data_IF_218092857636
#
_entry.id   IF_218092857636
#
_cell.length_a   1.000
_cell.length_b   1.000
_cell.length_c   1.000
_cell.angle_alpha   90.00
_cell.angle_beta   90.00
_cell.angle_gamma   90.00
#
_symmetry.space_group_name_H-M   'P 1'
#
loop_
_entity.id
_entity.type
_entity.pdbx_description
1 polymer ?
#
# COMPACT_ATOMS: atom_id res chain seq x y z
N UNK A 1 14.22 20.48 14.53
CA UNK A 1 14.74 18.99 14.75
C UNK A 1 15.45 19.26 13.16
N UNK A 2 15.83 18.26 13.24
CA UNK A 2 16.87 18.23 12.00
C UNK A 2 15.96 18.04 10.77
N UNK A 3 16.20 18.14 9.77
CA UNK A 3 15.75 17.47 8.13
C UNK A 3 16.07 16.09 8.14
N UNK A 4 16.72 15.11 8.88
CA UNK A 4 17.07 14.05 9.17
C UNK A 4 15.88 13.52 9.68
N UNK A 5 15.22 14.06 10.47
CA UNK A 5 14.47 12.88 11.71
C UNK A 5 12.79 13.50 10.82
N UNK A 6 12.46 13.88 10.09
CA UNK A 6 11.15 14.44 9.83
C UNK A 6 10.54 13.24 9.24
N UNK A 7 11.40 12.67 8.12
CA UNK A 7 10.46 11.55 7.82
C UNK A 7 10.31 10.28 8.79
N UNK A 8 11.37 10.16 9.56
CA UNK A 8 10.85 9.33 10.94
C UNK A 8 9.93 9.16 11.39
N UNK A 9 9.82 11.13 11.84
CA UNK A 9 8.25 11.34 12.99
C UNK A 9 7.11 11.31 11.75
N UNK A 10 7.13 11.40 10.62
CA UNK A 10 5.77 11.52 9.75
C UNK A 10 5.44 10.13 10.14
N UNK A 11 6.13 8.73 9.79
CA UNK A 11 5.82 7.40 9.80
C UNK A 11 5.82 7.38 11.04
N UNK A 12 5.88 7.35 12.29
CA UNK A 12 6.24 6.85 13.45
C UNK A 12 4.61 7.58 14.27
N UNK A 13 4.88 8.41 13.66
CA UNK A 13 2.82 9.37 14.50
C UNK A 13 1.82 8.07 14.26
N UNK A 14 1.51 7.66 12.97
CA UNK A 14 0.69 6.34 12.96
C UNK A 14 1.26 5.04 13.48
N UNK A 15 2.73 5.07 13.42
CA UNK A 15 3.05 3.52 14.16
C UNK A 15 2.89 3.17 15.86
N UNK A 16 3.13 4.67 16.47
CA UNK A 16 2.65 4.95 17.63
C UNK A 16 1.31 4.88 18.15
N UNK A 17 0.38 5.78 17.01
CA UNK A 17 -0.70 5.44 17.60
C UNK A 17 -1.56 3.99 17.32
N UNK A 18 -0.63 3.17 16.52
CA UNK A 18 -1.16 1.63 16.47
C UNK A 18 -0.46 1.10 17.61
N UNK A 19 0.42 1.64 18.23
CA UNK A 19 0.49 0.44 19.67
C UNK A 19 0.07 1.27 20.82
N UNK A 20 -0.28 2.70 20.96
CA UNK A 20 -1.44 3.37 21.55
C UNK A 20 -2.66 2.97 21.53
N UNK A 21 -3.22 2.57 20.51
CA UNK A 21 -4.75 1.93 20.41
C UNK A 21 -4.77 0.69 21.49
N UNK A 22 -3.56 0.06 21.55
CA UNK A 22 -4.43 -1.05 22.23
C UNK A 22 -4.27 -0.94 23.91
N UNK A 23 -3.80 0.17 24.00
CA UNK A 23 -4.35 0.43 25.44
C UNK A 23 -5.96 0.43 25.36
N UNK A 24 -6.56 0.85 24.09
CA UNK A 24 -8.21 1.40 23.76
C UNK A 24 -8.89 -0.19 23.90
N UNK A 25 -8.01 -0.75 23.65
CA UNK A 25 -9.10 -2.30 22.71
C UNK A 25 -10.37 -3.01 23.37
N UNK A 26 -10.09 -2.33 24.81
CA UNK A 26 -11.28 -2.83 25.71
C UNK A 26 -12.60 -2.22 24.68
N UNK A 27 -12.76 -1.05 24.45
CA UNK A 27 -13.80 0.22 24.02
C UNK A 27 -13.62 0.29 22.53
N UNK A 28 -14.33 -0.15 21.69
CA UNK A 28 -14.51 -0.26 20.05
C UNK A 28 -14.82 1.48 19.70
N UNK A 29 -15.31 1.94 20.23
CA UNK A 29 -15.63 3.30 20.13
C UNK A 29 -14.73 4.39 20.37
N UNK A 30 -13.72 4.05 21.45
CA UNK A 30 -12.45 5.20 21.91
C UNK A 30 -11.29 4.44 21.16
N UNK A 31 -11.51 2.98 20.73
CA UNK A 31 -10.61 2.70 19.48
C UNK A 31 -10.37 3.18 18.01
N UNK A 32 -12.02 3.32 17.42
CA UNK A 32 -11.92 4.07 16.12
C UNK A 32 -11.86 5.30 16.35
N UNK A 33 -12.22 6.47 16.97
CA UNK A 33 -12.55 7.72 17.35
C UNK A 33 -10.72 7.81 17.62
N UNK A 34 -10.09 7.34 18.50
CA UNK A 34 -8.28 7.30 18.56
C UNK A 34 -7.79 7.14 17.26
N UNK A 35 -8.43 6.07 16.30
CA UNK A 35 -7.22 5.55 14.94
C UNK A 35 -8.00 7.03 14.23
N UNK A 36 -9.07 7.77 13.71
CA UNK A 36 -9.10 8.87 13.40
C UNK A 36 -8.56 9.61 13.57
N UNK A 37 -8.46 9.87 15.22
CA UNK A 37 -7.43 11.16 15.28
C UNK A 37 -5.80 11.20 14.78
N UNK A 38 -5.40 9.91 15.09
CA UNK A 38 -4.03 9.67 14.74
C UNK A 38 -3.78 9.91 13.18
N UNK A 39 -4.79 9.68 12.44
CA UNK A 39 -4.79 9.56 10.81
C UNK A 39 -5.13 11.16 11.02
N UNK A 40 -5.60 11.89 11.39
CA UNK A 40 -5.93 13.02 11.18
C UNK A 40 -4.57 14.18 11.60
N UNK A 41 -3.96 13.42 12.43
CA UNK A 41 -3.00 14.14 13.26
C UNK A 41 -1.72 14.25 12.11
N UNK A 42 -2.31 12.53 11.54
CA UNK A 42 -0.46 12.63 10.16
C UNK A 42 -0.66 13.25 9.49
N UNK A 43 -2.47 13.35 9.38
CA UNK A 43 -2.34 14.61 7.87
C UNK A 43 -1.61 16.15 8.00
N UNK A 44 -1.75 16.52 9.37
CA UNK A 44 -1.77 17.62 9.59
C UNK A 44 -0.05 17.55 9.84
N UNK A 45 0.58 16.52 10.42
CA UNK A 45 2.07 16.50 10.30
C UNK A 45 2.55 16.74 8.86
N UNK A 46 1.93 15.99 7.64
CA UNK A 46 2.73 15.96 6.87
C UNK A 46 2.78 17.20 5.85
N UNK A 47 1.25 18.10 6.09
CA UNK A 47 1.61 19.56 5.43
C UNK A 47 2.86 20.09 6.41
N UNK A 48 2.46 20.08 7.81
CA UNK A 48 3.97 20.75 8.71
C UNK A 48 5.14 20.47 8.55
N UNK A 49 5.00 19.00 7.61
CA UNK A 49 6.67 18.74 7.84
C UNK A 49 7.18 18.83 6.52
N UNK A 50 6.21 18.99 5.39
CA UNK A 50 6.41 18.74 4.26
C UNK A 50 7.54 19.87 3.35
N UNK A 51 8.03 21.20 3.74
CA UNK A 51 9.26 21.86 3.82
C UNK A 51 10.79 21.36 4.13
N UNK A 52 9.80 20.74 4.78
CA UNK A 52 11.84 20.00 5.18
C UNK A 52 11.58 17.77 4.93
N UNK A 53 10.86 17.82 4.43
CA UNK A 53 11.06 16.29 3.44
C UNK A 53 11.69 16.49 2.06
N UNK A 54 12.85 15.39 1.84
CA UNK A 54 12.83 15.57 0.54
C UNK A 54 12.18 15.92 -0.22
N UNK A 55 11.90 16.17 -1.62
CA UNK A 55 10.96 16.28 -2.64
C UNK A 55 10.74 15.22 -3.23
N UNK A 56 9.67 14.17 -3.53
CA UNK A 56 9.61 12.77 -4.47
C UNK A 56 9.47 13.57 -5.90
N UNK A 57 9.65 12.91 -6.81
CA UNK A 57 9.77 13.41 -8.21
C UNK A 57 7.84 13.09 -8.26
N UNK A 58 7.17 13.03 -8.24
CA UNK A 58 5.48 12.67 -8.15
C UNK A 58 5.06 14.23 -7.27
N UNK A 59 6.19 14.43 -6.68
CA UNK A 59 5.48 15.70 -5.79
C UNK A 59 4.50 15.14 -4.42
N UNK A 60 4.38 16.48 -3.36
CA UNK A 60 4.24 15.70 -1.99
C UNK A 60 1.92 15.00 -1.75
N UNK A 61 1.36 15.10 -3.32
CA UNK A 61 0.63 14.51 -3.31
C UNK A 61 -0.39 13.36 -2.70
N UNK A 62 1.16 12.22 -2.88
CA UNK A 62 0.81 10.76 -2.48
C UNK A 62 1.27 11.10 -0.97
N UNK A 63 1.95 11.98 -0.18
CA UNK A 63 2.04 11.81 1.25
C UNK A 63 0.81 12.78 2.04
N UNK A 64 -0.08 13.68 1.31
CA UNK A 64 -1.29 13.85 1.44
C UNK A 64 -2.24 13.09 1.45
N UNK A 65 -2.38 12.33 0.52
CA UNK A 65 -3.64 11.23 0.19
C UNK A 65 -3.99 10.06 1.15
N UNK A 66 -2.67 9.86 1.42
CA UNK A 66 -2.73 8.44 2.25
C UNK A 66 -3.18 8.45 3.59
N UNK A 67 -3.26 9.82 4.57
CA UNK A 67 -3.46 10.25 5.58
C UNK A 67 -4.62 10.38 5.21
N UNK A 68 -5.48 10.71 4.67
CA UNK A 68 -6.68 10.66 4.26
C UNK A 68 -7.91 9.72 3.91
N UNK A 69 -6.82 9.16 2.91
CA UNK A 69 -7.69 7.66 3.24
C UNK A 69 -8.04 7.06 4.25
N UNK A 70 -6.68 6.95 5.03
CA UNK A 70 -6.67 6.10 5.92
C UNK A 70 -7.81 6.62 7.01
N UNK A 71 -7.85 8.15 7.29
CA UNK A 71 -8.99 8.71 7.75
C UNK A 71 -10.76 8.42 7.15
N UNK A 72 -10.72 8.26 6.17
CA UNK A 72 -11.65 8.33 5.37
C UNK A 72 -12.56 6.52 6.01
N UNK A 73 -11.38 5.47 4.97
CA UNK A 73 -11.52 4.36 5.35
C UNK A 73 -11.82 4.10 6.91
N UNK A 74 -11.37 4.94 7.93
CA UNK A 74 -12.01 4.48 9.59
C UNK A 74 -13.28 5.14 9.65
N UNK A 75 -13.44 6.05 8.99
CA UNK A 75 -14.70 6.97 9.20
C UNK A 75 -15.97 6.21 8.46
N UNK A 76 -16.24 4.99 7.63
CA UNK A 76 -16.61 4.72 6.63
C UNK A 76 -17.10 3.44 7.17
N UNK A 77 -16.35 2.97 8.58
CA UNK A 77 -16.81 1.32 8.78
C UNK A 77 -17.78 1.74 10.41
N UNK A 78 -18.61 0.80 10.43
CA UNK A 78 -19.73 0.68 11.69
C UNK A 78 -18.72 0.80 12.68
N UNK A 79 -19.44 0.65 13.93
CA UNK A 79 -18.82 0.42 15.20
C UNK A 79 -19.11 -1.21 15.92
N UNK A 80 -18.34 -2.00 15.19
CA UNK A 80 -17.86 -3.14 15.46
C UNK A 80 -17.24 -3.78 16.09
N UNK A 81 -16.89 -4.84 17.07
CA UNK A 81 -15.84 -4.86 17.63
C UNK A 81 -15.03 -5.87 16.73
N UNK A 82 -15.75 -6.71 16.07
CA UNK A 82 -14.65 -7.66 14.58
C UNK A 82 -13.83 -6.71 13.92
N UNK A 83 -14.24 -5.39 13.88
CA UNK A 83 -13.40 -4.49 13.26
C UNK A 83 -11.96 -3.99 13.75
N UNK A 84 -11.79 -3.96 15.39
CA UNK A 84 -10.81 -3.28 15.84
C UNK A 84 -9.68 -3.93 15.85
N UNK A 85 -9.41 -4.83 14.80
CA UNK A 85 -7.77 -5.41 14.63
C UNK A 85 -7.87 -4.30 13.04
N UNK A 86 -8.46 -4.69 12.26
CA UNK A 86 -8.75 -3.73 10.74
C UNK A 86 -8.19 -2.13 10.68
N UNK A 87 -8.76 -1.68 12.24
CA UNK A 87 -8.29 -0.15 12.46
C UNK A 87 -7.27 0.25 12.84
N UNK A 88 -6.37 -0.86 14.44
CA UNK A 88 -5.22 -0.70 14.03
C UNK A 88 -4.06 -1.37 12.92
N UNK A 89 -4.49 -2.16 12.51
CA UNK A 89 -3.67 -2.55 10.99
C UNK A 89 -3.98 -1.49 10.22
N UNK A 90 -5.10 -0.69 9.73
CA UNK A 90 -4.87 0.65 8.83
C UNK A 90 -3.58 1.48 9.42
N UNK A 91 -4.15 2.12 10.59
CA UNK A 91 -2.46 2.69 11.30
C UNK A 91 -1.45 2.34 10.71
N UNK A 92 -0.99 0.80 11.13
CA UNK A 92 0.08 0.29 11.06
C UNK A 92 0.57 0.03 9.35
N UNK A 93 -0.38 -0.13 8.74
CA UNK A 93 -0.11 0.16 6.90
C UNK A 93 0.02 1.34 6.57
N UNK A 94 -0.45 2.43 7.39
CA UNK A 94 -0.01 4.31 6.93
C UNK A 94 1.16 4.33 7.23
N UNK A 95 1.55 4.02 8.41
CA UNK A 95 3.10 4.51 8.79
C UNK A 95 4.37 3.55 8.59
N UNK A 96 3.59 2.42 8.07
CA UNK A 96 4.63 1.74 6.72
C UNK A 96 4.12 2.47 5.67
N UNK A 97 3.53 2.69 4.86
CA UNK A 97 3.25 3.46 3.63
C UNK A 97 3.97 4.71 3.72
N UNK A 98 3.72 5.75 4.91
CA UNK A 98 4.51 6.80 5.23
C UNK A 98 6.05 6.67 4.75
N UNK A 99 6.58 5.90 5.65
CA UNK A 99 7.61 5.49 5.38
C UNK A 99 8.39 5.16 4.53
N UNK A 100 7.91 4.39 3.47
CA UNK A 100 8.07 3.80 2.25
C UNK A 100 7.96 5.42 1.22
N UNK A 101 7.25 5.69 1.24
CA UNK A 101 7.51 7.38 0.62
C UNK A 101 8.63 7.99 1.41
N UNK A 102 8.73 8.58 2.05
CA UNK A 102 9.29 9.42 3.02
C UNK A 102 10.85 9.24 3.28
N UNK A 103 11.19 7.54 3.54
CA UNK A 103 12.62 7.39 3.84
C UNK A 103 13.23 6.94 2.46
N UNK A 104 14.85 8.02 2.59
CA UNK A 104 15.37 7.54 1.47
C UNK A 104 16.27 6.41 1.65
N UNK A 105 16.55 5.90 0.47
CA UNK A 105 17.95 4.60 0.11
C UNK A 105 17.25 3.26 1.00
N UNK A 106 17.80 2.96 2.23
CA UNK A 106 17.16 1.92 2.70
C UNK A 106 16.19 1.51 3.43
N UNK A 107 15.71 3.26 3.95
CA UNK A 107 14.82 3.15 4.83
C UNK A 107 13.45 2.66 4.16
N UNK A 108 13.12 2.88 2.94
CA UNK A 108 12.10 2.94 2.17
C UNK A 108 11.71 1.30 1.52
N UNK A 109 13.04 0.72 1.04
CA UNK A 109 12.52 -0.64 0.61
C UNK A 109 12.47 -1.76 1.90
N UNK A 110 13.03 -1.22 3.09
CA UNK A 110 12.90 -1.76 4.32
C UNK A 110 11.61 -1.44 5.08
N UNK A 111 10.85 -0.83 4.92
CA UNK A 111 9.79 -0.52 5.13
C UNK A 111 8.79 -1.09 4.04
N UNK A 112 9.11 -1.49 2.92
CA UNK A 112 7.72 -1.93 1.99
C UNK A 112 8.13 -3.11 2.37
N UNK A 113 9.03 -3.75 3.07
CA UNK A 113 9.30 -4.96 3.21
C UNK A 113 8.61 -5.92 3.79
N UNK A 114 8.31 -4.64 5.02
CA UNK A 114 7.76 -4.69 5.96
C UNK A 114 6.42 -5.00 6.07
N UNK A 115 5.99 -3.93 5.22
CA UNK A 115 4.31 -4.22 5.15
C UNK A 115 3.92 -4.80 3.73
N UNK A 116 4.47 -5.30 3.06
CA UNK A 116 4.31 -6.52 2.69
C UNK A 116 4.17 -8.00 3.44
N UNK A 117 5.13 -7.64 4.25
CA UNK A 117 5.34 -9.09 5.65
C UNK A 117 4.00 -9.08 6.22
N UNK A 118 3.36 -7.45 6.91
CA UNK A 118 2.04 -7.34 7.72
C UNK A 118 0.60 -8.38 6.68
N UNK A 119 0.91 -7.84 4.94
CA UNK A 119 -0.01 -8.02 4.43
C UNK A 119 -0.14 -9.74 4.63
N UNK A 120 1.09 -10.37 3.98
CA UNK A 120 0.77 -11.78 3.84
C UNK A 120 0.21 -12.29 5.35
N UNK A 121 0.70 -11.69 6.36
CA UNK A 121 0.46 -12.28 7.90
C UNK A 121 -1.12 -12.17 7.84
N UNK A 122 -1.77 -10.86 7.40
CA UNK A 122 -3.22 -10.64 7.81
C UNK A 122 -4.08 -11.54 6.60
N UNK A 123 -3.23 -11.79 5.62
CA UNK A 123 -3.62 -12.67 4.70
C UNK A 123 -4.19 -14.08 5.33
N UNK A 124 -3.05 -14.68 5.88
CA UNK A 124 -3.32 -15.46 6.54
C UNK A 124 -4.34 -16.08 7.57
N UNK A 125 -3.62 -14.53 8.22
CA UNK A 125 -5.24 -15.02 9.40
C UNK A 125 -6.88 -14.76 9.02
N UNK A 126 -6.86 -14.14 7.94
CA UNK A 126 -8.36 -13.62 7.54
C UNK A 126 -8.45 -14.73 6.36
N UNK A 127 -8.42 -16.29 6.45
CA UNK A 127 -9.27 -16.83 5.64
C UNK A 127 -10.15 -17.34 6.34
N UNK A 128 -11.40 -17.79 5.30
CA UNK A 128 -12.18 -18.62 6.03
C UNK A 128 -12.98 -19.67 5.18
N UNK A 129 -14.03 -20.44 5.44
CA UNK A 129 -14.11 -22.03 4.78
C UNK A 129 -14.35 -21.34 3.42
N UNK A 130 -15.50 -20.68 3.25
CA UNK A 130 -15.77 -19.58 1.81
C UNK A 130 -14.84 -18.99 1.18
N UNK A 131 -13.70 -18.59 1.74
CA UNK A 131 -12.60 -17.85 1.20
C UNK A 131 -10.96 -18.58 1.56
N UNK A 132 -10.77 -19.74 1.17
CA UNK A 132 -9.61 -20.61 1.49
C UNK A 132 -8.45 -19.98 0.86
N UNK A 133 -7.33 -19.94 1.87
CA UNK A 133 -5.90 -19.55 1.43
C UNK A 133 -5.40 -18.77 -0.22
N UNK A 134 -4.90 -17.86 -0.44
CA UNK A 134 -4.52 -17.37 -1.81
C UNK A 134 -3.40 -18.01 -1.58
N UNK A 135 -2.65 -18.95 -2.08
CA UNK A 135 -1.44 -19.25 -2.27
C UNK A 135 -0.59 -18.46 -3.16
N UNK A 136 -0.83 -17.70 -4.41
CA UNK A 136 -1.13 -16.92 -5.23
C UNK A 136 -0.78 -15.11 -4.55
N UNK A 137 -2.26 -15.11 -4.10
CA UNK A 137 -2.11 -13.57 -3.35
C UNK A 137 -0.74 -13.11 -2.18
N UNK A 138 -0.71 -14.45 -1.16
CA UNK A 138 0.34 -14.72 -0.49
C UNK A 138 1.89 -14.40 -1.11
N UNK A 139 1.64 -15.38 -2.30
CA UNK A 139 3.26 -15.37 -3.39
C UNK A 139 3.56 -14.07 -3.70
N UNK A 140 2.32 -13.61 -4.36
CA UNK A 140 2.68 -12.24 -5.05
C UNK A 140 3.81 -11.14 -4.10
N UNK A 141 2.81 -10.97 -2.69
CA UNK A 141 3.54 -10.04 -1.97
C UNK A 141 5.28 -10.47 -1.00
N UNK A 142 5.06 -11.94 -1.30
CA UNK A 142 6.45 -12.65 -0.52
C UNK A 142 7.57 -12.63 -2.27
N UNK A 143 6.98 -12.45 -3.08
CA UNK A 143 8.01 -11.89 -4.52
C UNK A 143 7.87 -10.97 -4.39
N UNK A 144 7.44 -9.84 -4.30
CA UNK A 144 7.45 -8.33 -3.92
C UNK A 144 8.44 -7.66 -2.57
N UNK A 145 8.31 -8.78 -1.21
CA UNK A 145 9.16 -7.99 -0.24
C UNK A 145 10.52 -9.12 -0.56
N UNK A 146 10.89 -9.95 -0.87
CA UNK A 146 12.16 -10.48 -1.62
C UNK A 146 12.74 -9.82 -2.45
N UNK A 147 11.82 -9.45 -3.69
CA UNK A 147 12.55 -8.35 -4.72
C UNK A 147 12.87 -6.97 -4.12
N UNK A 148 12.00 -6.44 -2.88
CA UNK A 148 12.48 -5.14 -2.29
C UNK A 148 14.09 -5.69 -1.41
N UNK A 149 13.91 -6.75 -0.23
CA UNK A 149 15.20 -7.34 -0.14
C UNK A 149 16.62 -7.10 -1.22
N UNK A 150 16.04 -7.82 -1.89
CA UNK A 150 17.30 -7.91 -3.37
C UNK A 150 17.97 -6.71 -3.77
N UNK A 151 16.74 -5.57 -3.62
CA UNK A 151 17.06 -4.22 -4.41
C UNK A 151 17.86 -3.40 -3.09
N UNK A 152 17.81 -3.61 -2.10
CA UNK A 152 18.95 -2.87 -1.22
C UNK A 152 20.20 -3.14 -1.03
N UNK A 153 20.39 -4.94 -1.39
CA UNK A 153 21.67 -5.86 -1.28
C UNK A 153 22.55 -5.88 -2.77
N UNK A 154 21.91 -5.53 -3.77
CA UNK A 154 22.37 -5.79 -5.41
C UNK A 154 22.75 -4.64 -6.09
N UNK A 155 24.02 -5.30 -6.45
CA UNK A 155 24.42 -3.48 -7.09
C UNK A 155 23.67 -3.13 -8.68
N UNK A 156 23.66 -2.44 -9.12
CA UNK A 156 23.15 -2.31 -10.55
C UNK A 156 23.86 -2.99 -11.48
N UNK A 157 23.04 -3.53 -12.54
CA UNK A 157 21.45 -2.86 -12.61
C UNK A 157 20.43 -3.57 -12.04
N UNK A 158 20.87 -4.96 -10.83
CA UNK A 158 19.90 -5.92 -10.81
C UNK A 158 19.32 -5.06 -9.45
N UNK A 159 19.43 -4.19 -8.73
CA UNK A 159 19.32 -3.47 -8.10
C UNK A 159 17.66 -2.82 -8.72
N UNK A 160 18.08 -2.17 -9.68
CA UNK A 160 16.57 -1.44 -10.46
C UNK A 160 15.52 -2.16 -10.74
N UNK A 161 16.19 -3.43 -11.71
CA UNK A 161 14.83 -4.61 -12.17
C UNK A 161 14.47 -5.42 -10.75
N UNK A 162 15.40 -5.39 -10.03
CA UNK A 162 14.62 -6.10 -8.39
C UNK A 162 13.67 -4.79 -7.94
N UNK A 163 13.69 -3.13 -7.71
CA UNK A 163 12.98 -2.17 -7.61
C UNK A 163 11.76 -2.42 -8.57
N UNK A 164 11.76 -2.59 -9.87
CA UNK A 164 10.74 -2.37 -10.80
C UNK A 164 9.32 -3.58 -10.72
N UNK A 165 10.30 -5.00 -10.31
CA UNK A 165 9.53 -6.40 -9.80
C UNK A 165 8.78 -6.07 -8.63
N UNK A 166 9.72 -5.60 -7.71
CA UNK A 166 8.73 -4.87 -6.18
C UNK A 166 7.46 -4.47 -6.63
N UNK A 167 7.52 -2.67 -7.34
CA UNK A 167 6.58 -1.99 -8.00
C UNK A 167 5.75 -2.89 -8.71
N UNK A 168 5.65 -4.34 -9.55
CA UNK A 168 5.23 -4.10 -10.39
C UNK A 168 4.16 -5.53 -9.38
N UNK A 169 4.37 -5.49 -8.30
CA UNK A 169 3.74 -6.18 -7.45
C UNK A 169 2.77 -5.35 -6.61
N UNK A 170 3.01 -4.19 -6.51
CA UNK A 170 2.34 -3.22 -5.38
C UNK A 170 0.95 -2.61 -6.55
N UNK A 171 1.31 -2.80 -7.80
CA UNK A 171 0.62 -1.87 -9.32
C UNK A 171 0.07 -3.66 -9.26
N UNK A 172 -1.59 -3.40 -9.33
CA UNK A 172 -2.11 -4.17 -10.08
C UNK A 172 -2.02 -4.08 -11.72
N UNK A 173 -0.65 -5.10 -11.78
CA UNK A 173 -0.80 -5.70 -13.33
C UNK A 173 -0.35 -7.02 -13.48
N UNK A 174 -1.24 -6.90 -14.80
CA UNK A 174 -1.15 -8.81 -15.38
C UNK A 174 0.81 -9.28 -14.80
N UNK A 175 1.14 -10.07 -14.27
CA UNK A 175 0.63 -11.20 -14.22
C UNK A 175 0.35 -10.80 -12.40
N UNK A 176 1.24 -10.22 -11.67
CA UNK A 176 1.46 -9.97 -10.59
C UNK A 176 -0.27 -9.20 -9.46
N UNK A 177 -1.02 -9.37 -10.03
CA UNK A 177 -2.50 -8.77 -9.56
C UNK A 177 -3.06 -8.61 -8.42
N UNK A 178 -2.57 -10.45 -8.31
CA UNK A 178 -3.28 -11.61 -7.57
C UNK A 178 -3.24 -10.75 -6.19
N UNK A 179 -1.94 -10.25 -5.66
CA UNK A 179 -1.93 -9.83 -4.54
C UNK A 179 -3.14 -8.78 -4.18
N UNK A 180 -3.27 -7.70 -5.10
CA UNK A 180 -4.40 -6.49 -5.13
C UNK A 180 -5.59 -7.11 -4.58
N UNK A 181 -6.01 -7.76 -6.11
CA UNK A 181 -7.14 -8.74 -5.50
C UNK A 181 -7.39 -9.33 -4.60
N UNK A 182 -6.91 -10.26 -4.35
CA UNK A 182 -6.41 -11.31 -2.80
C UNK A 182 -6.97 -10.13 -1.37
N UNK A 183 -6.26 -9.20 -1.47
CA UNK A 183 -6.52 -8.24 -0.11
C UNK A 183 -7.27 -7.51 0.02
N UNK A 184 -7.84 -6.75 -1.44
CA UNK A 184 -9.19 -6.07 -1.30
C UNK A 184 -10.46 -6.96 -1.30
N UNK A 185 -10.65 -8.52 -1.96
CA UNK A 185 -11.48 -9.04 -1.68
C UNK A 185 -11.80 -9.83 -0.10
N UNK A 186 -10.83 -10.01 0.22
CA UNK A 186 -10.57 -11.16 1.54
C UNK A 186 -10.42 -10.44 3.10
N UNK A 187 -9.64 -8.58 2.82
CA UNK A 187 -9.00 -8.39 4.40
C UNK A 187 -10.52 -7.66 4.36
N UNK A 188 -10.38 -7.86 5.90
CA UNK A 188 -12.15 -7.21 6.59
C UNK A 188 -11.83 -5.69 6.69
N UNK A 189 -12.84 -5.26 7.26
CA UNK A 189 -13.34 -3.77 7.44
C UNK A 189 -12.54 -2.56 6.60
N UNK A 190 -11.96 -1.38 7.45
CA UNK A 190 -11.12 -0.65 6.43
C UNK A 190 -10.09 -0.54 5.80
N UNK A 191 -9.73 -2.80 5.75
CA UNK A 191 -8.48 -2.09 5.07
C UNK A 191 -8.30 -2.48 3.89
N UNK A 192 -9.31 -3.31 2.73
CA UNK A 192 -9.91 -2.95 1.54
C UNK A 192 -10.06 -1.35 0.95
N UNK A 193 -10.67 -0.66 1.56
CA UNK A 193 -10.72 0.57 0.88
C UNK A 193 -9.74 1.10 1.34
N UNK A 194 -8.36 1.30 2.35
CA UNK A 194 -7.38 1.79 2.06
C UNK A 194 -6.26 1.06 1.50
N UNK A 195 -6.12 -0.29 1.56
CA UNK A 195 -5.33 -0.85 0.50
C UNK A 195 -5.53 -0.61 -1.05
N UNK A 196 -6.67 -0.64 -1.90
CA UNK A 196 -6.77 0.24 -2.82
C UNK A 196 -5.94 1.48 -3.52
N UNK A 197 -5.91 2.26 -2.33
CA UNK A 197 -4.91 3.11 -2.99
C UNK A 197 -3.65 2.95 -2.23
N UNK A 198 -3.73 2.78 -1.23
CA UNK A 198 -2.26 2.35 -0.71
C UNK A 198 -1.14 1.73 -1.57
N UNK A 199 -1.77 0.43 -1.99
CA UNK A 199 -0.93 -0.28 -3.09
C UNK A 199 -0.27 0.65 -4.41
N UNK A 200 -1.17 1.08 -4.79
CA UNK A 200 -1.27 1.86 -6.37
C UNK A 200 0.10 2.91 -5.55
N UNK A 201 -0.90 3.83 -4.82
CA UNK A 201 0.11 5.10 -4.23
C UNK A 201 1.88 4.44 -4.13
N UNK A 202 1.89 3.80 -3.77
CA UNK A 202 3.80 2.75 -3.31
C UNK A 202 4.36 2.30 -4.67
N UNK A 203 3.00 1.88 -5.35
CA UNK A 203 4.19 1.28 -6.59
C UNK A 203 4.33 2.45 -7.41
N UNK A 204 3.58 3.32 -7.22
CA UNK A 204 3.48 4.32 -8.49
C UNK A 204 5.09 5.47 -7.98
N UNK A 205 4.99 5.42 -6.61
CA UNK A 205 6.50 6.25 -5.73
C UNK A 205 7.41 5.55 -6.40
N UNK A 206 7.53 4.08 -6.43
CA UNK A 206 8.77 3.76 -6.84
C UNK A 206 8.85 3.45 -7.89
N UNK A 207 8.01 3.34 -8.72
CA UNK A 207 8.41 3.25 -10.07
C UNK A 207 8.30 4.68 -10.66
N UNK A 208 7.94 6.15 -10.36
CA UNK A 208 8.94 7.27 -10.68
C UNK A 208 9.83 7.33 -10.23
N UNK A 209 10.81 6.71 -9.59
CA UNK A 209 11.94 6.34 -8.96
C UNK A 209 13.27 6.16 -9.55
N UNK A 210 12.15 4.82 -10.80
CA UNK A 210 13.02 4.11 -11.34
C UNK A 210 12.80 3.85 -12.38
N UNK A 211 12.13 4.65 -12.96
CA UNK A 211 11.35 4.88 -14.57
C UNK A 211 12.63 5.23 -15.22
N UNK A 212 13.40 6.38 -14.89
CA UNK A 212 14.28 7.39 -15.67
C UNK A 212 15.55 6.61 -16.11
N UNK A 213 15.69 5.42 -14.97
CA UNK A 213 16.73 4.54 -15.34
C UNK A 213 16.38 3.19 -16.07
N UNK A 214 15.51 3.29 -16.92
CA UNK A 214 14.88 1.83 -17.06
C UNK A 214 15.04 2.09 -18.96
N UNK A 215 15.68 1.13 -19.51
CA UNK A 215 16.17 1.37 -20.54
C UNK A 215 14.80 1.11 -21.53
N UNK A 216 14.91 1.85 -22.77
CA UNK A 216 13.13 1.81 -23.83
C UNK A 216 12.71 0.49 -23.46
N UNK A 217 13.91 -1.05 -24.27
CA UNK A 217 12.97 -1.98 -24.75
C UNK A 217 12.17 -2.49 -23.13
N UNK A 218 12.13 -2.30 -21.65
CA UNK A 218 12.01 -2.32 -20.65
C UNK A 218 10.77 -2.13 -20.34
N UNK A 219 10.74 -0.40 -20.88
CA UNK A 219 9.54 0.55 -20.84
C UNK A 219 8.21 0.29 -21.55
N UNK A 220 8.65 -0.65 -22.85
CA UNK A 220 8.05 -0.80 -23.94
C UNK A 220 7.00 -1.98 -23.36
N UNK A 221 7.69 -3.01 -22.91
CA UNK A 221 7.02 -4.50 -22.52
C UNK A 221 6.14 -4.13 -21.18
N UNK A 222 6.91 -2.99 -20.10
CA UNK A 222 5.49 -2.46 -19.23
C UNK A 222 4.62 -1.74 -20.07
N UNK A 223 4.30 -1.04 -20.80
CA UNK A 223 3.19 -0.14 -21.33
C UNK A 223 2.82 -1.74 -22.13
N UNK A 224 2.90 -2.72 -22.68
CA UNK A 224 2.21 -3.90 -23.08
C UNK A 224 1.84 -4.33 -21.85
N UNK A 225 1.86 -4.75 -21.08
CA UNK A 225 1.63 -4.95 -19.81
C UNK A 225 0.50 -4.61 -18.79
N UNK A 226 0.85 -3.32 -18.97
CA UNK A 226 -0.28 -2.02 -18.91
C UNK A 226 -1.52 -2.00 -19.57
N UNK A 227 -1.33 -2.36 -20.92
CA UNK A 227 -2.63 -2.38 -21.94
C UNK A 227 -3.46 -3.62 -21.95
N UNK A 228 -2.65 -4.82 -21.63
CA UNK A 228 -3.47 -5.86 -21.45
C UNK A 228 -3.97 -6.10 -19.90
N UNK A 229 -3.25 -5.41 -18.88
CA UNK A 229 -3.62 -5.35 -17.60
C UNK A 229 -5.09 -4.75 -17.40
N UNK A 230 -5.05 -3.40 -18.23
CA UNK A 230 -6.30 -2.50 -18.77
C UNK A 230 -7.41 -3.13 -18.92
N UNK A 231 -7.57 -4.00 -20.24
CA UNK A 231 -8.15 -4.43 -20.70
C UNK A 231 -8.69 -5.53 -19.87
N UNK A 232 -8.06 -6.74 -19.13
CA UNK A 232 -8.21 -8.11 -18.59
C UNK A 232 -8.89 -7.63 -17.90
N UNK A 233 -8.55 -6.40 -16.90
CA UNK A 233 -9.63 -5.74 -15.11
C UNK A 233 -11.01 -5.28 -16.24
N UNK A 234 -11.17 -4.89 -17.15
CA UNK A 234 -12.29 -4.06 -17.61
C UNK A 234 -13.10 -5.32 -17.87
N UNK A 235 -12.86 -5.90 -18.84
CA UNK A 235 -13.74 -7.84 -18.73
C UNK A 235 -13.66 -8.72 -17.68
N UNK A 236 -13.02 -9.04 -16.62
CA UNK A 236 -13.30 -9.39 -15.84
C UNK A 236 -14.78 -8.77 -14.52
N UNK A 237 -13.86 -7.74 -14.63
CA UNK A 237 -14.90 -6.55 -14.33
C UNK A 237 -17.17 -6.75 -14.37
N UNK A 238 -16.56 -6.96 -15.48
CA UNK A 238 -18.05 -6.83 -16.18
C UNK A 238 -18.94 -8.01 -16.10
N UNK A 239 -17.67 -8.78 -15.78
CA UNK A 239 -18.43 -10.64 -15.05
C UNK A 239 -18.86 -10.79 -13.94
N UNK A 240 -18.17 -9.50 -13.37
CA UNK A 240 -18.48 -10.08 -11.35
C UNK A 240 -19.85 -9.70 -11.42
N UNK A 241 -20.52 -10.49 -10.53
CA UNK A 241 -21.75 -10.02 -10.06
C UNK A 241 -21.28 -9.30 -8.29
N UNK A 242 -20.42 -9.93 -7.63
CA UNK A 242 -19.92 -9.39 -6.71
C UNK A 242 -19.35 -7.74 -6.43
N UNK A 243 -20.16 -7.07 -6.02
CA UNK A 243 -19.59 -5.58 -5.81
C UNK A 243 -17.57 -5.82 -5.66
N UNK A 244 -17.71 -6.04 -4.50
CA UNK A 244 -16.01 -6.20 -4.37
C UNK A 244 -14.73 -6.99 -5.36
N UNK A 245 -15.60 -7.82 -5.86
CA UNK A 245 -14.61 -8.42 -7.29
C UNK A 245 -14.90 -7.58 -8.49
N UNK A 246 -15.77 -6.63 -8.86
CA UNK A 246 -16.26 -5.62 -9.73
C UNK A 246 -15.32 -4.82 -9.24
N UNK A 247 -15.07 -3.79 -8.09
CA UNK A 247 -14.37 -2.76 -7.48
C UNK A 247 -12.85 -3.58 -8.22
N UNK A 248 -12.41 -4.72 -6.86
CA UNK A 248 -11.20 -5.16 -7.22
C UNK A 248 -10.71 -5.31 -8.56
N UNK A 249 -11.47 -5.90 -9.81
CA UNK A 249 -10.89 -5.78 -10.87
C UNK A 249 -11.09 -4.21 -11.77
N UNK A 250 -12.01 -3.43 -11.67
CA UNK A 250 -12.24 -2.07 -12.45
C UNK A 250 -11.27 -1.23 -11.55
N UNK A 251 -10.58 -1.19 -10.47
CA UNK A 251 -9.43 -0.55 -10.16
C UNK A 251 -7.98 -1.38 -10.72
N UNK A 252 -8.14 -2.29 -11.01
CA UNK A 252 -6.97 -3.43 -11.91
C UNK A 252 -7.10 -2.55 -13.21
N UNK A 253 -8.36 -2.06 -13.67
CA UNK A 253 -8.40 -1.36 -15.00
C UNK A 253 -7.54 -0.22 -15.01
N UNK A 254 -8.52 0.55 -14.01
CA UNK A 254 -7.72 2.45 -14.14
C UNK A 254 -6.67 2.16 -13.87
N UNK A 255 -6.06 1.57 -12.56
CA UNK A 255 -4.72 1.71 -12.01
C UNK A 255 -3.62 1.38 -13.44
N UNK A 256 -4.16 0.31 -14.40
CA UNK A 256 -3.45 -0.26 -15.41
C UNK A 256 -3.90 0.72 -16.76
N UNK A 257 -4.74 1.90 -16.38
CA UNK A 257 -4.01 3.27 -17.57
C UNK A 257 -3.50 4.26 -16.87
N UNK A 258 -3.77 4.70 -15.61
CA UNK A 258 -2.81 5.89 -15.17
C UNK A 258 -2.02 6.96 -15.37
N UNK A 259 -0.73 5.30 -15.35
CA UNK A 259 0.75 5.67 -15.53
C UNK A 259 1.66 5.64 -16.34
N UNK A 260 0.97 5.23 -17.78
CA UNK A 260 1.69 5.82 -18.89
C UNK A 260 1.59 7.21 -19.72
#
# INVERSE_FOLDING_TARGET
MTAAAAPWLLAGIPLAGALLSLFAWANAARLRTSAVLVSAITFGAAIGLTGRLASPPEGALLLYLLPVAACVSLLGQPLHHDHRLSWVATLLLLGLGLGVLALPTIGGPLFLMLLLGCLIALLYRYHTPLWPISWLGIGTYGFGAMCAAVSMIAARPFSAAASLLACATLLPLVPFHEGHVTSITRLPGSLPSFIVLLLPALGLHGLAAVLPATPGPIAWIVTLLAMAGSLYGAVKALAQSRVRLLLAYGSLSFFSMVWW
#
